data_IF_482957621405
#
_entry.id   IF_482957621405
#
_cell.length_a   1.000
_cell.length_b   1.000
_cell.length_c   1.000
_cell.angle_alpha   90.00
_cell.angle_beta   90.00
_cell.angle_gamma   90.00
#
_symmetry.space_group_name_H-M   'P 1'
#
loop_
_entity.id
_entity.type
_entity.pdbx_description
1 polymer ?
#
# COMPACT_ATOMS: atom_id res chain seq x y z
N UNK A 1 24.64 28.71 -33.55
CA UNK A 1 24.59 28.03 -32.37
C UNK A 1 23.76 26.86 -32.27
N UNK A 2 24.79 25.65 -32.32
CA UNK A 2 23.88 24.41 -31.97
C UNK A 2 23.84 24.08 -30.51
N UNK A 3 22.48 23.76 -30.91
CA UNK A 3 22.05 23.23 -28.71
C UNK A 3 23.15 21.79 -29.03
N UNK A 4 23.46 22.40 -27.46
CA UNK A 4 24.36 20.83 -27.51
C UNK A 4 23.29 19.56 -27.25
N UNK A 5 23.70 18.43 -27.57
CA UNK A 5 23.11 17.50 -27.53
C UNK A 5 22.98 16.93 -26.06
N UNK A 6 21.86 16.57 -25.38
CA UNK A 6 21.15 16.53 -24.37
C UNK A 6 21.66 15.18 -24.10
N UNK A 7 22.82 15.02 -23.04
CA UNK A 7 23.72 13.67 -22.56
C UNK A 7 22.75 12.91 -21.46
N UNK A 8 22.63 11.55 -21.60
CA UNK A 8 22.43 10.85 -20.51
C UNK A 8 22.53 11.07 -19.59
N UNK A 9 23.42 11.81 -18.73
CA UNK A 9 24.09 11.98 -17.55
C UNK A 9 22.89 13.27 -17.45
N UNK A 10 22.95 14.52 -18.27
CA UNK A 10 21.81 15.93 -18.26
C UNK A 10 20.34 15.25 -17.62
N UNK A 11 20.12 14.15 -18.66
CA UNK A 11 18.66 13.72 -18.73
C UNK A 11 18.44 13.13 -17.46
N UNK A 12 19.10 12.29 -16.20
CA UNK A 12 19.21 11.54 -15.28
C UNK A 12 19.51 12.39 -13.56
N UNK A 13 20.72 13.61 -14.11
CA UNK A 13 20.21 14.46 -12.96
C UNK A 13 19.34 14.90 -12.89
N UNK A 14 18.27 15.47 -13.85
CA UNK A 14 17.08 16.14 -13.91
C UNK A 14 16.07 15.14 -13.24
N UNK A 15 15.95 14.18 -13.88
CA UNK A 15 14.98 13.24 -13.19
C UNK A 15 15.39 13.13 -11.81
N UNK A 16 16.49 12.90 -11.05
CA UNK A 16 16.70 13.20 -9.58
C UNK A 16 16.32 14.14 -8.75
N UNK A 17 16.77 15.22 -9.39
CA UNK A 17 16.16 16.79 -9.22
C UNK A 17 14.77 16.66 -9.05
N UNK A 18 14.43 16.38 -10.05
CA UNK A 18 12.28 16.28 -9.87
C UNK A 18 12.07 15.55 -9.01
N UNK A 19 13.03 14.13 -8.64
CA UNK A 19 12.36 13.11 -7.91
C UNK A 19 12.46 14.00 -6.81
N UNK A 20 13.77 14.53 -6.37
CA UNK A 20 13.70 15.08 -4.74
C UNK A 20 12.59 15.89 -4.66
N UNK A 21 12.91 16.98 -5.61
CA UNK A 21 11.12 18.46 -4.97
C UNK A 21 10.08 17.73 -4.74
N UNK A 22 9.58 16.55 -5.75
CA UNK A 22 8.71 15.46 -5.89
C UNK A 22 8.68 15.46 -4.14
N UNK A 23 9.43 14.04 -3.84
CA UNK A 23 9.62 13.54 -2.59
C UNK A 23 9.47 14.35 -1.45
N UNK A 24 10.07 15.73 -1.98
CA UNK A 24 10.25 16.74 -0.50
C UNK A 24 8.71 17.68 -0.20
N UNK A 25 7.86 17.67 -1.24
CA UNK A 25 6.39 17.87 -1.16
C UNK A 25 5.78 16.97 -0.54
N UNK A 26 6.08 15.96 -1.21
CA UNK A 26 5.01 14.60 -0.34
C UNK A 26 5.64 14.56 0.71
N UNK A 27 6.41 14.84 1.35
CA UNK A 27 7.16 14.47 2.81
C UNK A 27 6.27 15.35 3.22
N UNK A 28 5.85 16.81 3.21
CA UNK A 28 5.34 17.51 3.84
C UNK A 28 3.82 16.91 3.89
N UNK A 29 2.96 16.45 3.04
CA UNK A 29 1.56 15.96 3.41
C UNK A 29 1.25 14.84 4.09
N UNK A 30 1.60 15.53 5.51
CA UNK A 30 1.08 14.32 6.88
C UNK A 30 0.27 13.93 7.02
N UNK A 31 -0.68 14.50 6.63
CA UNK A 31 -2.27 13.94 6.52
C UNK A 31 -2.54 13.17 5.30
N UNK A 32 -1.84 12.93 4.21
CA UNK A 32 -1.97 12.10 3.50
C UNK A 32 -2.38 10.60 4.04
N UNK A 33 -3.23 10.23 3.52
CA UNK A 33 -3.53 8.42 4.17
C UNK A 33 -2.30 7.49 3.28
N UNK A 34 -1.93 8.05 1.84
CA UNK A 34 -0.85 7.17 0.91
C UNK A 34 0.68 7.52 1.42
N UNK A 35 0.71 9.15 2.38
CA UNK A 35 1.94 9.40 2.85
C UNK A 35 2.35 8.30 4.30
N UNK A 36 1.54 7.78 4.70
CA UNK A 36 1.40 6.94 5.92
C UNK A 36 1.74 5.67 5.23
N UNK A 37 1.42 4.95 4.17
CA UNK A 37 1.92 3.60 3.79
C UNK A 37 2.58 3.54 2.66
N UNK A 38 3.06 4.41 1.95
CA UNK A 38 3.96 4.46 0.96
C UNK A 38 4.96 6.03 1.26
N UNK A 39 5.66 6.24 1.63
CA UNK A 39 6.38 7.52 2.47
C UNK A 39 7.35 7.78 1.18
N UNK A 40 7.99 7.12 0.33
CA UNK A 40 8.67 6.88 -0.56
C UNK A 40 8.43 6.92 -2.28
N UNK A 41 8.12 7.81 -2.41
CA UNK A 41 8.21 8.18 -4.45
C UNK A 41 8.68 7.11 -5.00
N UNK A 42 9.02 6.04 -5.01
CA UNK A 42 9.90 5.06 -6.07
C UNK A 42 8.84 3.79 -6.28
N UNK A 43 8.87 3.27 -7.94
CA UNK A 43 8.64 2.13 -8.25
C UNK A 43 8.61 1.01 -6.89
N UNK A 44 7.17 0.81 -6.96
CA UNK A 44 7.37 -0.39 -5.28
C UNK A 44 5.80 -1.11 -5.98
N UNK A 45 6.06 -2.53 -5.60
CA UNK A 45 5.27 -3.22 -5.65
C UNK A 45 6.25 -4.74 -6.69
N UNK A 46 4.83 -6.06 -6.75
CA UNK A 46 5.76 -6.94 -6.89
C UNK A 46 5.90 -6.98 -8.49
N UNK A 47 7.57 -7.09 -9.22
CA UNK A 47 7.40 -7.47 -10.29
C UNK A 47 7.11 -8.23 -11.23
N UNK A 48 6.83 -9.02 -10.59
CA UNK A 48 5.98 -10.13 -10.87
C UNK A 48 4.32 -10.77 -11.44
N UNK A 49 3.82 -9.55 -11.09
CA UNK A 49 2.65 -9.95 -10.91
C UNK A 49 1.75 -9.62 -11.94
N UNK A 50 0.21 -10.86 -12.19
CA UNK A 50 -0.64 -10.57 -13.71
C UNK A 50 -1.73 -9.22 -13.24
N UNK A 51 -2.01 -8.10 -14.05
CA UNK A 51 -2.94 -7.39 -13.79
C UNK A 51 -3.78 -7.17 -12.59
N UNK A 52 -4.48 -8.29 -12.03
CA UNK A 52 -5.50 -8.52 -11.18
C UNK A 52 -4.93 -8.08 -9.57
N UNK A 53 -3.55 -8.92 -9.85
CA UNK A 53 -2.64 -8.62 -8.45
C UNK A 53 -2.07 -7.44 -8.65
N UNK A 54 -1.81 -6.69 -9.32
CA UNK A 54 -1.36 -4.96 -9.63
C UNK A 54 -2.03 -4.31 -9.14
N UNK A 55 -3.97 -5.02 -9.39
CA UNK A 55 -5.01 -3.76 -9.19
C UNK A 55 -5.07 -3.91 -7.53
N UNK A 56 -5.18 -5.05 -7.39
CA UNK A 56 -5.42 -5.54 -5.48
C UNK A 56 -4.34 -4.87 -5.04
N UNK A 57 -3.09 -4.79 -5.03
CA UNK A 57 -1.88 -4.57 -4.51
C UNK A 57 -1.92 -2.88 -4.42
N UNK A 58 -2.68 -1.74 -5.84
CA UNK A 58 -2.75 -0.72 -5.38
C UNK A 58 -4.04 0.17 -4.68
N UNK A 59 -5.39 -1.34 -4.65
CA UNK A 59 -6.15 -0.79 -3.98
C UNK A 59 -6.35 -0.62 -2.18
N UNK A 60 -4.85 -1.86 -1.83
CA UNK A 60 -4.43 -1.82 -0.58
C UNK A 60 -3.70 -0.79 -0.07
N UNK A 61 -2.58 -0.28 -1.10
CA UNK A 61 -2.22 1.10 -0.71
C UNK A 61 -2.80 1.60 -0.82
N UNK A 62 -3.74 2.02 -1.47
CA UNK A 62 -4.58 3.44 -1.30
C UNK A 62 -5.80 3.61 -0.19
N UNK A 63 -5.87 2.21 0.51
CA UNK A 63 -6.93 1.71 1.59
C UNK A 63 -8.57 1.52 1.20
N UNK A 64 -8.54 1.59 -0.58
CA UNK A 64 -10.06 1.77 -1.09
C UNK A 64 -10.14 0.37 -1.46
N UNK A 65 -10.90 -0.59 -0.82
CA UNK A 65 -11.53 -1.88 -1.29
C UNK A 65 -13.26 -1.43 -1.16
N UNK A 66 -13.69 -2.49 -1.96
CA UNK A 66 -15.25 -2.35 -1.97
C UNK A 66 -15.90 -2.99 -0.68
N UNK A 67 -15.06 -3.95 0.42
CA UNK A 67 -15.58 -3.85 1.80
C UNK A 67 -15.32 -2.48 2.69
N UNK A 68 -14.33 -1.54 2.56
CA UNK A 68 -13.77 -0.52 3.20
C UNK A 68 -14.75 0.84 2.34
N UNK A 69 -15.10 0.83 1.70
CA UNK A 69 -15.70 1.97 0.76
C UNK A 69 -16.86 2.07 0.53
N UNK A 70 -17.45 0.78 0.30
CA UNK A 70 -18.57 0.46 -0.07
C UNK A 70 -19.91 1.39 0.53
N UNK A 71 -19.96 1.82 1.66
CA UNK A 71 -20.22 2.31 3.07
C UNK A 71 -20.67 3.54 2.66
N UNK A 72 -19.73 4.33 1.93
CA UNK A 72 -19.94 5.88 1.29
C UNK A 72 -20.14 5.73 0.19
N UNK A 73 -20.45 4.96 -1.11
CA UNK A 73 -21.42 5.37 -2.05
C UNK A 73 -22.56 5.13 -1.96
N UNK A 74 -22.98 4.17 -0.72
CA UNK A 74 -24.09 3.72 -0.41
C UNK A 74 -25.50 4.58 0.61
N UNK A 75 -24.10 5.22 1.34
CA UNK A 75 -24.89 5.81 2.44
C UNK A 75 -24.90 5.47 3.57
N UNK A 76 -24.39 4.08 3.14
CA UNK A 76 -24.80 2.78 4.75
C UNK A 76 -23.46 3.27 6.09
N UNK A 77 -23.92 2.87 7.15
CA UNK A 77 -22.83 3.06 8.22
C UNK A 77 -21.51 2.31 7.69
N UNK A 78 -20.40 3.26 8.35
CA UNK A 78 -19.19 2.39 8.22
C UNK A 78 -19.30 0.79 8.86
N UNK A 79 -18.60 0.08 7.88
CA UNK A 79 -18.26 -1.31 8.22
C UNK A 79 -17.15 -1.48 9.96
N UNK A 80 -17.47 -2.56 10.45
CA UNK A 80 -16.78 -2.30 11.40
C UNK A 80 -15.92 -3.99 11.65
N UNK A 81 -14.76 -3.96 12.48
CA UNK A 81 -14.87 -5.20 13.04
C UNK A 81 -15.37 -5.93 13.70
N UNK A 82 -15.78 -7.14 13.52
CA UNK A 82 -16.58 -7.81 14.69
C UNK A 82 -15.93 -8.02 15.64
N UNK A 83 -14.56 -8.88 15.87
CA UNK A 83 -13.68 -9.08 16.62
C UNK A 83 -13.19 -7.48 17.54
N UNK A 84 -12.85 -6.25 17.11
CA UNK A 84 -12.09 -5.60 17.41
C UNK A 84 -13.38 -4.51 17.71
N UNK A 85 -14.81 -4.54 17.53
CA UNK A 85 -15.16 -2.87 17.80
C UNK A 85 -14.84 -1.67 17.06
N UNK A 86 -14.32 -2.02 16.04
CA UNK A 86 -13.42 -0.80 15.14
C UNK A 86 -14.54 -0.71 13.94
N UNK A 87 -14.12 0.64 13.18
CA UNK A 87 -13.86 0.91 11.88
C UNK A 87 -13.16 0.08 11.28
N UNK A 88 -13.93 -0.65 9.58
CA UNK A 88 -12.85 -1.89 9.09
C UNK A 88 -12.18 -0.99 8.22
N UNK A 89 -10.76 -1.03 8.46
CA UNK A 89 -9.95 -0.51 7.19
C UNK A 89 -8.97 -1.33 6.52
N UNK A 90 -8.13 -1.41 5.85
CA UNK A 90 -7.26 -2.08 5.21
C UNK A 90 -6.09 -2.16 6.46
N UNK A 91 -5.95 -1.46 6.93
CA UNK A 91 -4.76 -1.01 8.16
C UNK A 91 -5.35 -2.30 9.42
N UNK A 92 -6.27 -2.12 9.72
CA UNK A 92 -7.02 -2.97 10.33
C UNK A 92 -7.12 -4.67 10.00
N UNK A 93 -7.46 -4.69 8.83
CA UNK A 93 -7.21 -6.35 8.56
C UNK A 93 -6.13 -6.91 8.01
N UNK A 94 -4.92 -5.66 7.32
CA UNK A 94 -3.61 -6.35 7.31
C UNK A 94 -2.87 -6.19 9.22
N UNK A 95 -2.82 -5.20 9.45
CA UNK A 95 -2.10 -4.36 10.69
C UNK A 95 -2.13 -4.45 12.04
N UNK A 96 -4.08 -4.30 12.02
CA UNK A 96 -3.99 -3.76 13.69
C UNK A 96 -4.81 -4.77 14.21
N UNK A 97 -5.71 -5.56 13.54
CA UNK A 97 -6.84 -6.20 14.32
C UNK A 97 -5.45 -7.89 14.99
N UNK A 98 -5.78 -7.69 16.25
CA UNK A 98 -4.92 -8.75 17.14
C UNK A 98 -5.68 -9.99 17.11
N UNK A 99 -7.02 -10.48 16.18
CA UNK A 99 -7.25 -12.04 16.19
C UNK A 99 -6.64 -12.33 14.69
N UNK A 100 -6.16 -11.57 13.81
CA UNK A 100 -4.87 -11.76 13.36
C UNK A 100 -3.41 -11.93 13.02
N UNK A 101 -3.08 -11.51 14.63
CA UNK A 101 -1.58 -11.70 14.85
C UNK A 101 -1.14 -12.78 14.87
N UNK A 102 -1.86 -14.61 15.19
CA UNK A 102 -1.12 -15.47 15.01
C UNK A 102 -1.03 -15.53 13.48
N UNK A 103 -1.82 -15.28 12.66
CA UNK A 103 -1.77 -15.54 10.98
C UNK A 103 -0.67 -14.90 10.68
N UNK A 104 -0.44 -13.56 10.89
CA UNK A 104 0.85 -12.48 10.52
C UNK A 104 2.15 -13.20 10.87
N UNK A 105 2.27 -13.63 12.53
CA UNK A 105 3.63 -13.92 12.60
C UNK A 105 3.82 -15.44 11.86
N UNK A 106 3.00 -16.37 11.79
CA UNK A 106 3.16 -17.48 10.41
C UNK A 106 3.45 -17.10 9.52
N UNK A 107 2.92 -16.12 8.72
CA UNK A 107 2.91 -15.80 7.00
C UNK A 107 3.96 -15.01 6.80
N UNK A 108 4.37 -14.01 7.83
CA UNK A 108 5.25 -12.99 7.48
C UNK A 108 6.40 -12.88 8.25
N UNK A 109 6.69 -13.91 9.44
CA UNK A 109 8.12 -14.06 9.76
C UNK A 109 8.75 -12.70 9.92
N UNK A 110 8.03 -11.43 10.56
CA UNK A 110 8.47 -10.02 10.46
C UNK A 110 8.19 -9.81 12.42
N UNK A 111 8.60 -9.16 12.95
CA UNK A 111 8.54 -8.79 14.24
C UNK A 111 7.75 -7.47 14.01
N UNK A 112 7.97 -6.39 13.00
CA UNK A 112 6.74 -5.18 13.07
C UNK A 112 5.90 -5.89 11.47
N UNK A 113 4.33 -5.05 12.35
CA UNK A 113 3.38 -5.27 11.38
C UNK A 113 3.06 -4.05 10.52
N UNK A 114 3.72 -2.89 10.07
CA UNK A 114 3.15 -1.57 10.12
C UNK A 114 2.81 -1.87 8.59
N UNK A 115 1.56 -1.00 8.13
CA UNK A 115 1.04 -0.92 6.77
C UNK A 115 2.19 -0.91 5.80
N UNK A 116 3.31 0.16 5.74
CA UNK A 116 4.10 0.39 4.96
C UNK A 116 5.50 -1.03 4.78
N UNK A 117 5.41 -1.62 5.78
CA UNK A 117 6.35 -2.82 5.51
C UNK A 117 5.83 -4.03 5.19
N UNK A 118 4.55 -4.12 5.64
CA UNK A 118 4.02 -5.28 4.43
C UNK A 118 3.54 -4.71 3.31
N UNK A 119 3.34 -3.50 2.21
CA UNK A 119 3.10 -3.27 1.26
C UNK A 119 4.18 -2.72 0.81
N UNK A 120 5.27 -2.17 1.31
CA UNK A 120 6.66 -1.58 0.22
C UNK A 120 7.67 -2.95 0.37
N UNK A 121 7.32 -3.93 0.13
CA UNK A 121 7.72 -4.96 -0.31
C UNK A 121 9.56 -5.33 0.56
N UNK A 122 8.70 -4.87 2.05
CA UNK A 122 9.61 -6.27 3.12
C UNK A 122 9.00 -7.08 3.31
N UNK A 123 7.98 -7.35 2.66
CA UNK A 123 7.27 -8.42 3.07
C UNK A 123 7.05 -9.60 1.09
N UNK A 124 7.28 -10.27 1.01
CA UNK A 124 7.28 -11.61 -0.06
C UNK A 124 5.53 -11.11 -0.78
N UNK A 125 5.27 -10.53 -1.42
CA UNK A 125 4.04 -10.24 -2.22
C UNK A 125 2.60 -11.71 -2.25
N UNK A 126 3.55 -12.70 -2.21
CA UNK A 126 2.62 -14.20 -2.16
C UNK A 126 2.42 -14.47 -0.80
N UNK A 127 3.27 -14.09 0.44
CA UNK A 127 2.87 -14.09 1.88
C UNK A 127 1.20 -13.31 2.44
N UNK A 128 1.41 -11.71 1.12
CA UNK A 128 0.54 -11.00 1.90
C UNK A 128 -1.26 -11.30 0.70
N UNK A 129 -0.88 -11.93 -0.10
CA UNK A 129 -1.88 -12.59 -1.22
C UNK A 129 -2.42 -13.87 -0.92
N UNK A 130 -1.15 -14.70 0.16
CA UNK A 130 -2.35 -15.71 1.03
C UNK A 130 -2.80 -15.05 2.40
N UNK A 131 -2.78 -14.47 3.28
CA UNK A 131 -3.05 -14.12 3.83
C UNK A 131 -4.84 -13.13 3.84
N UNK A 132 -4.63 -12.53 2.69
CA UNK A 132 -5.88 -12.11 1.75
C UNK A 132 -6.97 -13.09 1.64
N UNK A 133 -6.34 -13.89 0.79
CA UNK A 133 -6.95 -15.05 0.76
C UNK A 133 -7.67 -16.00 2.04
N UNK A 134 -6.95 -15.81 3.28
CA UNK A 134 -7.19 -16.89 4.55
C UNK A 134 -8.04 -16.04 5.01
N UNK A 135 -8.18 -14.67 4.72
CA UNK A 135 -8.57 -13.54 5.84
C UNK A 135 -10.13 -13.86 4.91
N UNK A 136 -10.88 -14.36 3.66
CA UNK A 136 -11.84 -14.21 2.31
C UNK A 136 -11.93 -12.57 1.87
N UNK A 137 -10.71 -12.00 1.77
CA UNK A 137 -11.00 -10.45 1.38
C UNK A 137 -10.17 -10.10 -0.03
N UNK A 138 -10.02 -11.09 -0.40
CA UNK A 138 -9.32 -11.17 -2.30
C UNK A 138 -10.03 -10.36 -3.00
N UNK A 139 -11.59 -11.48 -2.96
CA UNK A 139 -12.61 -11.17 -3.65
C UNK A 139 -13.16 -9.73 -3.11
N UNK A 140 -13.04 -9.12 -2.36
CA UNK A 140 -13.69 -7.63 -1.56
C UNK A 140 -12.26 -6.78 -2.16
N UNK A 141 -11.62 -6.44 -2.05
CA UNK A 141 -10.46 -5.46 -2.77
C UNK A 141 -10.81 -5.41 -3.94
#
# INVERSE_FOLDING_TARGET
>A
MALAPITPTFTLSLRQKLQSVWQSNFDQQIENKLHSVMPVLAPTGPSSSNRREQMIWTRLRLGHSRLTHRHLLLGEPPPYCKKCNVSLSVKQILCDCPHSNHLRHRLFNSVDFTISSILNNSINSSLVFKFIRIKGFINHI
#
